data_IF_701712866907
#
_entry.id   IF_701712866907
#
_cell.length_a   1.000
_cell.length_b   1.000
_cell.length_c   1.000
_cell.angle_alpha   90.00
_cell.angle_beta   90.00
_cell.angle_gamma   90.00
#
_symmetry.space_group_name_H-M   'P 1'
#
loop_
_entity.id
_entity.type
_entity.pdbx_description
1 polymer ?
#
# COMPACT_ATOMS: atom_id res chain seq x y z
N UNK A 1 -22.76 -0.72 1.64
CA UNK A 1 -22.98 0.14 2.76
C UNK A 1 -21.74 0.52 3.28
N UNK A 2 -21.67 1.83 3.47
CA UNK A 2 -20.97 2.44 4.23
C UNK A 2 -21.13 3.38 5.77
N UNK A 3 -20.70 3.60 6.37
CA UNK A 3 -20.65 3.73 7.87
C UNK A 3 -19.90 5.21 7.96
N UNK A 4 -20.20 6.54 8.54
CA UNK A 4 -19.41 7.48 8.81
C UNK A 4 -19.05 7.65 10.30
N UNK A 5 -17.98 8.53 10.09
CA UNK A 5 -17.17 8.50 11.22
C UNK A 5 -16.67 9.49 11.23
N UNK A 6 -16.62 10.70 12.33
CA UNK A 6 -15.47 11.67 12.62
C UNK A 6 -14.15 11.47 13.01
N UNK A 7 -12.95 11.73 12.10
CA UNK A 7 -11.66 11.28 12.24
C UNK A 7 -11.42 12.76 12.72
N UNK A 8 -10.23 13.14 13.28
CA UNK A 8 -9.27 14.27 13.50
C UNK A 8 -7.85 13.71 13.43
N UNK A 9 -7.81 14.34 12.11
CA UNK A 9 -5.96 14.14 11.63
C UNK A 9 -5.27 15.57 12.16
N UNK A 10 -3.91 14.83 11.88
CA UNK A 10 -3.03 16.43 12.46
C UNK A 10 -2.59 17.03 10.79
N UNK A 11 -2.65 17.91 10.90
CA UNK A 11 -3.08 18.99 10.34
C UNK A 11 -2.00 18.95 9.14
N UNK A 12 -0.91 19.16 9.11
CA UNK A 12 0.28 18.62 8.23
C UNK A 12 -0.27 17.46 6.64
N UNK A 13 -0.85 16.27 7.97
CA UNK A 13 -1.74 15.03 7.03
C UNK A 13 -2.61 15.67 6.69
N UNK A 14 -3.98 16.61 7.06
CA UNK A 14 -4.99 16.72 6.17
C UNK A 14 -4.37 17.63 4.87
N UNK A 15 -3.17 18.78 5.32
CA UNK A 15 -2.99 19.02 4.31
C UNK A 15 -2.46 18.84 2.83
N UNK A 16 -1.68 17.37 3.27
CA UNK A 16 -0.80 16.31 2.39
C UNK A 16 -1.62 15.51 1.53
N UNK A 17 -2.99 15.55 2.47
CA UNK A 17 -4.18 14.30 1.48
C UNK A 17 -4.91 15.61 0.57
N UNK A 18 -5.10 16.66 1.44
CA UNK A 18 -5.95 17.43 0.43
C UNK A 18 -4.74 17.82 -1.13
N UNK A 19 -3.94 18.09 -0.94
CA UNK A 19 -2.82 18.09 -2.00
C UNK A 19 -3.07 17.22 -2.87
N UNK A 20 -3.11 15.83 -2.63
CA UNK A 20 -3.26 14.45 -3.44
C UNK A 20 -4.31 14.44 -4.30
N UNK A 21 -5.26 15.01 -3.56
CA UNK A 21 -7.02 14.94 -4.08
C UNK A 21 -6.52 16.31 -4.79
N UNK A 22 -6.27 17.68 -5.35
CA UNK A 22 -5.98 18.56 -5.55
C UNK A 22 -4.95 18.29 -7.34
N UNK A 23 -4.26 17.53 -6.63
CA UNK A 23 -3.31 17.34 -8.07
C UNK A 23 -3.92 15.97 -8.84
N UNK A 24 -5.79 15.23 -8.29
CA UNK A 24 -6.31 14.60 -8.78
C UNK A 24 -5.36 12.86 -9.14
N UNK A 25 -4.69 12.70 -7.94
CA UNK A 25 -4.46 11.50 -7.23
C UNK A 25 -5.58 10.73 -6.39
N UNK A 26 -6.73 10.89 -5.97
CA UNK A 26 -7.21 10.56 -5.79
C UNK A 26 -8.93 11.74 -5.65
N UNK A 27 -10.29 10.74 -5.70
CA UNK A 27 -11.43 12.07 -5.48
C UNK A 27 -11.93 12.46 -4.36
N UNK A 28 -10.98 11.95 -3.51
CA UNK A 28 -11.74 12.69 -2.23
C UNK A 28 -10.56 12.36 -0.61
N UNK A 29 -10.29 12.85 0.22
CA UNK A 29 -9.57 12.55 1.52
C UNK A 29 -9.97 11.36 1.98
N UNK A 30 -11.53 11.49 2.05
CA UNK A 30 -12.21 10.32 2.96
C UNK A 30 -12.14 9.15 2.31
N UNK A 31 -12.06 9.16 0.46
CA UNK A 31 -11.51 8.01 -0.46
C UNK A 31 -9.87 7.48 -0.03
N UNK A 32 -8.97 8.66 0.13
CA UNK A 32 -7.62 8.19 0.35
C UNK A 32 -7.27 7.40 2.02
N UNK A 33 -8.62 8.22 2.58
CA UNK A 33 -8.28 6.95 4.37
C UNK A 33 -9.19 5.61 4.01
N UNK A 34 -9.95 5.28 3.35
CA UNK A 34 -10.61 4.34 3.27
C UNK A 34 -9.51 3.31 2.55
N UNK A 35 -8.78 4.00 1.21
CA UNK A 35 -7.73 2.76 0.58
C UNK A 35 -6.74 2.59 1.24
N UNK A 36 -6.23 3.90 2.27
CA UNK A 36 -4.88 3.47 2.65
C UNK A 36 -5.15 1.97 4.05
N UNK A 37 -6.41 2.30 4.74
CA UNK A 37 -6.79 1.60 5.68
C UNK A 37 -7.16 0.18 5.41
N UNK A 38 -7.62 0.13 3.88
CA UNK A 38 -7.78 -1.51 3.27
C UNK A 38 -6.24 -1.59 2.68
N UNK A 39 -5.21 -0.92 3.05
CA UNK A 39 -3.70 -1.59 2.58
C UNK A 39 -3.29 -1.82 3.57
N UNK A 40 -3.58 -1.39 5.27
CA UNK A 40 -3.20 -1.66 6.28
C UNK A 40 -3.69 -2.94 6.73
N UNK A 41 -5.46 -2.98 6.44
CA UNK A 41 -6.12 -4.44 6.69
C UNK A 41 -5.32 -5.53 5.98
N UNK A 42 -4.94 -5.25 4.45
CA UNK A 42 -4.95 -6.17 3.53
C UNK A 42 -3.45 -7.03 4.29
N UNK A 43 -2.88 -6.06 5.05
CA UNK A 43 -1.16 -6.31 5.37
C UNK A 43 -1.11 -7.47 6.66
N UNK A 44 -2.17 -7.03 7.35
CA UNK A 44 -2.41 -7.21 8.90
C UNK A 44 -3.02 -9.04 8.74
N UNK A 45 -4.38 -9.12 7.76
CA UNK A 45 -4.05 -10.01 7.17
C UNK A 45 -3.54 -11.15 6.83
N UNK A 46 -2.54 -10.71 5.54
CA UNK A 46 -1.66 -11.39 5.17
C UNK A 46 -0.10 -11.42 6.39
N UNK A 47 -0.35 -11.02 7.44
CA UNK A 47 0.79 -11.48 8.65
C UNK A 47 -0.11 -11.94 9.06
N UNK A 48 -1.15 -12.29 9.81
CA UNK A 48 -1.61 -13.24 10.40
C UNK A 48 -1.53 -14.37 9.82
N UNK A 49 -2.17 -15.01 8.52
CA UNK A 49 -1.92 -15.97 7.92
C UNK A 49 -0.57 -16.44 7.63
N UNK A 50 0.67 -15.80 7.19
CA UNK A 50 1.80 -15.85 7.21
C UNK A 50 2.38 -16.51 8.82
N UNK A 51 2.13 -16.25 9.94
CA UNK A 51 2.45 -16.56 11.58
C UNK A 51 1.90 -17.78 11.22
N UNK A 52 0.41 -18.24 10.63
CA UNK A 52 -0.04 -19.51 11.08
C UNK A 52 0.33 -20.57 10.15
N UNK A 53 0.87 -20.10 9.13
CA UNK A 53 1.74 -21.01 7.85
C UNK A 53 2.93 -21.42 8.93
N UNK A 54 3.70 -20.56 9.71
CA UNK A 54 4.93 -20.67 9.99
C UNK A 54 4.69 -21.35 11.10
N UNK A 55 3.69 -21.21 12.08
CA UNK A 55 3.75 -22.92 13.02
C UNK A 55 3.09 -23.54 12.56
N UNK A 56 2.58 -23.70 11.56
CA UNK A 56 1.84 -25.16 11.24
C UNK A 56 3.20 -26.13 10.56
N UNK A 57 4.10 -25.40 9.50
CA UNK A 57 4.68 -26.00 8.74
C UNK A 57 6.42 -25.75 8.99
N UNK A 58 6.55 -24.90 9.75
CA UNK A 58 7.67 -24.26 10.73
C UNK A 58 8.29 -23.37 9.41
N UNK A 59 9.29 -22.63 10.46
CA UNK A 59 10.03 -21.79 8.74
C UNK A 59 10.14 -21.63 7.63
N UNK A 60 10.44 -20.67 6.52
CA UNK A 60 10.41 -21.67 5.16
C UNK A 60 12.16 -21.74 5.31
N UNK A 61 12.16 -22.77 4.24
CA UNK A 61 13.69 -23.08 3.67
C UNK A 61 14.36 -22.05 3.04
N UNK A 62 15.93 -21.70 2.96
CA UNK A 62 17.02 -20.84 2.53
C UNK A 62 16.18 -20.80 1.14
N UNK A 63 16.05 -21.83 0.43
CA UNK A 63 15.67 -21.64 -0.83
C UNK A 63 14.05 -20.87 -1.23
N UNK A 64 13.21 -21.25 -0.75
CA UNK A 64 11.80 -20.62 -0.56
C UNK A 64 12.19 -18.93 -0.05
N UNK A 65 12.72 -18.52 1.11
CA UNK A 65 13.54 -17.61 1.51
C UNK A 65 13.86 -16.69 -0.18
N UNK A 66 14.88 -17.09 -0.36
CA UNK A 66 15.67 -17.19 -1.80
C UNK A 66 14.69 -16.63 -2.98
N UNK A 67 13.70 -17.27 -3.53
CA UNK A 67 12.48 -17.31 -3.98
C UNK A 67 11.81 -15.87 -4.03
N UNK A 68 11.25 -15.61 -2.72
CA UNK A 68 10.53 -14.86 -2.11
C UNK A 68 11.46 -13.48 -2.29
N UNK A 69 13.15 -12.95 -1.59
CA UNK A 69 13.54 -12.05 -1.93
C UNK A 69 13.49 -11.98 -3.59
N UNK A 70 13.69 -12.41 -4.19
CA UNK A 70 13.71 -12.49 -5.95
C UNK A 70 12.41 -11.91 -5.97
N UNK A 71 11.31 -12.50 -6.14
CA UNK A 71 9.81 -11.82 -6.10
C UNK A 71 9.84 -10.45 -5.79
N UNK A 72 10.13 -9.95 -4.56
CA UNK A 72 10.27 -8.77 -4.24
C UNK A 72 11.30 -7.71 -5.12
N UNK A 73 12.05 -7.89 -5.05
CA UNK A 73 12.97 -6.99 -6.11
C UNK A 73 12.49 -7.15 -7.42
N UNK A 74 12.23 -7.92 -7.62
CA UNK A 74 11.26 -7.51 -9.52
C UNK A 74 10.27 -6.42 -8.85
N UNK A 75 9.65 -6.75 -8.23
CA UNK A 75 8.40 -5.76 -8.14
C UNK A 75 8.76 -4.16 -7.36
N UNK A 76 9.74 -4.42 -7.15
CA UNK A 76 10.49 -2.84 -6.70
C UNK A 76 11.21 -2.46 -8.08
N UNK A 77 11.91 -2.90 -8.49
CA UNK A 77 12.39 -2.70 -9.78
C UNK A 77 11.23 -1.95 -11.18
N UNK A 78 10.42 -3.09 -11.45
CA UNK A 78 8.71 -2.00 -12.00
C UNK A 78 8.18 -1.10 -11.37
N UNK A 79 8.69 -0.80 -10.28
CA UNK A 79 7.84 0.08 -9.10
C UNK A 79 8.56 1.64 -9.94
N UNK A 80 10.30 1.35 -9.65
CA UNK A 80 10.68 2.02 -9.75
C UNK A 80 10.73 2.46 -11.22
N UNK A 81 10.85 2.04 -12.38
CA UNK A 81 10.32 1.84 -13.74
C UNK A 81 9.57 2.80 -14.19
N UNK A 82 8.55 2.54 -13.16
CA UNK A 82 6.96 3.41 -13.41
C UNK A 82 6.75 4.64 -12.74
N UNK A 83 7.69 5.05 -11.62
CA UNK A 83 7.81 6.53 -11.45
C UNK A 83 9.08 7.22 -12.09
N UNK A 84 9.61 6.42 -13.08
CA UNK A 84 10.95 7.46 -13.64
C UNK A 84 10.24 8.01 -14.66
N UNK A 85 9.05 7.70 -15.27
CA UNK A 85 8.40 8.11 -16.53
C UNK A 85 7.68 9.50 -16.05
N UNK A 86 8.01 10.84 -16.93
CA UNK A 86 8.45 11.73 -16.65
C UNK A 86 6.58 12.11 -16.77
N UNK A 87 5.74 12.28 -16.62
CA UNK A 87 4.43 12.98 -16.99
C UNK A 87 4.53 14.64 -17.32
N UNK A 88 4.61 13.98 -18.62
CA UNK A 88 4.72 15.45 -19.54
C UNK A 88 4.50 15.21 -21.07
N UNK A 89 3.39 15.75 -20.96
CA UNK A 89 3.22 16.22 -22.88
C UNK A 89 2.01 15.77 -23.71
N UNK A 90 1.06 16.48 -23.76
CA UNK A 90 -0.24 15.97 -24.47
C UNK A 90 -1.46 16.78 -24.77
N UNK A 91 -1.03 18.08 -25.24
CA UNK A 91 -1.82 19.37 -26.17
C UNK A 91 -3.08 19.13 -25.87
#
# INVERSE_FOLDING_TARGET
>A
MTRKIGVSLPDDLYDWMQSQVEQGHADSVSGLIAEAVAAVRQRLELAALVADLTAEFGEPGPEAKARVDMAIANLQELRGSNDARPIGGGA
#
